data_IF_588857169421
#
_entry.id   IF_588857169421
#
_cell.length_a   1.000
_cell.length_b   1.000
_cell.length_c   1.000
_cell.angle_alpha   90.00
_cell.angle_beta   90.00
_cell.angle_gamma   90.00
#
_symmetry.space_group_name_H-M   'P 1'
#
loop_
_entity.id
_entity.type
_entity.pdbx_description
1 polymer ?
#
# COMPACT_ATOMS: atom_id res chain seq x y z
N UNK A 1 -28.42 -1.32 1.01
CA UNK A 1 -27.43 -0.53 -0.23
C UNK A 1 -26.95 0.22 0.99
N UNK A 2 -25.63 0.41 1.24
CA UNK A 2 -25.05 0.98 2.02
C UNK A 2 -23.98 2.18 1.46
N UNK A 3 -24.63 3.62 1.50
CA UNK A 3 -23.68 4.24 0.52
C UNK A 3 -22.64 4.84 1.24
N UNK A 4 -21.61 4.31 0.89
CA UNK A 4 -20.17 4.48 0.72
C UNK A 4 -19.93 5.95 0.59
N UNK A 5 -19.74 6.37 1.78
CA UNK A 5 -19.59 7.82 2.01
C UNK A 5 -17.81 8.58 1.75
N UNK A 6 -17.42 8.49 0.82
CA UNK A 6 -16.07 9.22 -0.30
C UNK A 6 -15.05 10.05 0.70
N UNK A 7 -14.24 8.87 1.16
CA UNK A 7 -13.22 9.51 2.43
C UNK A 7 -12.36 10.71 2.02
N UNK A 8 -12.35 12.30 2.69
CA UNK A 8 -12.29 13.12 2.48
C UNK A 8 -10.32 13.45 2.81
N UNK A 9 -9.97 12.22 2.24
CA UNK A 9 -8.42 12.55 2.81
C UNK A 9 -7.46 13.21 1.03
N UNK A 10 -7.95 13.26 -0.09
CA UNK A 10 -7.14 13.31 -0.87
C UNK A 10 -6.76 14.83 -1.16
N UNK A 11 -7.76 15.31 -0.87
CA UNK A 11 -7.00 17.11 -1.35
C UNK A 11 -6.16 18.05 -0.26
N UNK A 12 -5.51 17.37 1.00
CA UNK A 12 -4.80 17.83 1.61
C UNK A 12 -3.13 17.83 0.74
N UNK A 13 -2.82 16.90 0.40
CA UNK A 13 -1.42 16.70 -0.01
C UNK A 13 -0.62 17.48 -1.28
N UNK A 14 -2.17 17.90 -2.04
CA UNK A 14 -1.72 18.73 -3.44
C UNK A 14 -1.63 20.07 -2.75
N UNK A 15 -2.52 20.66 -1.68
CA UNK A 15 -1.38 21.97 -0.97
C UNK A 15 -0.24 21.97 -0.62
N UNK A 16 0.28 20.51 0.06
CA UNK A 16 1.34 20.72 0.74
C UNK A 16 2.41 20.94 -0.16
N UNK A 17 2.28 20.29 -1.57
CA UNK A 17 3.76 20.10 -2.24
C UNK A 17 3.71 21.81 -3.18
N UNK A 18 2.71 22.28 -3.16
CA UNK A 18 2.54 23.88 -3.73
C UNK A 18 3.50 24.67 -2.61
N UNK A 19 2.90 24.38 -1.22
CA UNK A 19 3.41 25.22 -0.24
C UNK A 19 5.15 25.42 -0.38
N UNK A 20 5.76 23.54 -0.61
CA UNK A 20 7.54 23.42 -0.53
C UNK A 20 7.80 24.25 -2.01
N UNK A 21 6.96 24.04 -3.06
CA UNK A 21 7.76 25.28 -4.23
C UNK A 21 7.42 26.33 -3.89
N UNK A 22 6.55 26.85 -3.53
CA UNK A 22 6.82 28.48 -2.95
C UNK A 22 7.87 28.77 -2.25
N UNK A 23 8.05 28.08 -1.42
CA UNK A 23 9.51 28.22 -0.58
C UNK A 23 10.53 28.29 -1.07
N UNK A 24 10.45 27.30 -2.12
CA UNK A 24 12.30 27.24 -2.92
C UNK A 24 11.69 28.08 -3.45
N UNK A 25 11.26 28.80 -4.66
CA UNK A 25 11.48 29.91 -4.84
C UNK A 25 11.53 30.97 -4.51
N UNK A 26 10.62 31.27 -3.19
CA UNK A 26 10.91 32.51 -2.42
C UNK A 26 12.68 32.35 -1.55
N UNK A 27 13.49 31.46 -1.72
CA UNK A 27 14.76 31.54 -1.59
C UNK A 27 15.64 31.54 -2.26
N UNK A 28 15.78 30.88 -3.75
CA UNK A 28 15.84 31.59 -5.38
C UNK A 28 15.60 32.97 -4.82
N UNK A 29 14.73 33.74 -5.50
CA UNK A 29 14.43 35.15 -4.86
C UNK A 29 14.88 35.77 -4.45
N UNK A 30 14.87 35.28 -2.74
CA UNK A 30 15.45 36.15 -1.84
C UNK A 30 17.65 36.28 -1.77
N UNK A 31 18.06 34.99 -2.96
CA UNK A 31 19.58 34.95 -3.15
C UNK A 31 19.83 35.79 -4.43
N UNK A 32 18.68 36.20 -5.14
CA UNK A 32 19.10 37.01 -6.33
C UNK A 32 18.63 38.38 -5.68
N UNK A 33 17.66 38.35 -4.89
CA UNK A 33 17.67 39.96 -4.32
C UNK A 33 19.22 40.43 -3.52
N UNK A 34 19.60 39.66 -3.07
CA UNK A 34 20.95 39.68 -2.20
C UNK A 34 21.44 40.29 -3.31
N UNK A 35 21.75 38.91 -4.15
CA UNK A 35 23.07 39.24 -4.88
C UNK A 35 22.87 40.62 -5.86
N UNK A 36 21.87 41.29 -6.22
CA UNK A 36 21.44 42.40 -7.33
C UNK A 36 21.54 43.42 -5.84
N UNK A 37 21.01 43.62 -4.89
CA UNK A 37 22.07 44.29 -4.02
C UNK A 37 22.99 44.63 -3.63
N UNK A 38 24.23 43.60 -3.53
CA UNK A 38 25.48 43.41 -3.17
C UNK A 38 26.12 43.93 -4.68
N UNK A 39 25.64 43.62 -5.87
CA UNK A 39 26.20 44.87 -7.26
C UNK A 39 25.36 45.76 -7.32
N UNK A 40 24.54 46.28 -6.74
CA UNK A 40 24.16 47.75 -6.61
C UNK A 40 25.13 48.42 -5.80
N UNK A 41 25.65 47.88 -4.50
CA UNK A 41 26.19 48.63 -3.31
C UNK A 41 27.70 48.77 -4.27
N UNK A 42 28.19 47.62 -4.81
CA UNK A 42 29.25 47.87 -5.40
C UNK A 42 29.29 48.78 -6.47
N UNK A 43 28.27 48.87 -7.20
CA UNK A 43 28.28 50.46 -8.47
C UNK A 43 28.55 51.17 -7.95
N UNK A 44 27.52 51.64 -6.70
CA UNK A 44 27.47 53.16 -6.43
C UNK A 44 28.67 53.17 -5.03
N UNK A 45 29.94 52.28 -5.29
CA UNK A 45 30.50 52.57 -4.32
C UNK A 45 32.19 53.47 -5.47
N UNK A 46 31.90 53.35 -6.61
CA UNK A 46 32.77 53.65 -7.30
C UNK A 46 34.57 52.99 -7.35
N UNK A 47 33.83 51.77 -6.75
CA UNK A 47 35.21 50.85 -6.88
C UNK A 47 35.30 50.29 -8.23
N UNK A 48 35.84 50.52 -8.83
CA UNK A 48 37.01 49.75 -10.09
C UNK A 48 36.33 48.17 -10.66
N UNK A 49 36.52 48.63 -11.91
CA UNK A 49 35.94 47.41 -12.88
C UNK A 49 37.63 46.51 -12.67
N UNK A 50 38.63 46.87 -11.56
CA UNK A 50 39.65 45.70 -11.08
C UNK A 50 39.54 44.18 -10.99
N UNK A 51 38.71 44.19 -10.74
CA UNK A 51 38.95 42.41 -10.32
C UNK A 51 37.56 41.52 -11.44
N UNK A 52 37.28 41.93 -12.15
CA UNK A 52 36.42 41.43 -13.36
C UNK A 52 36.28 39.49 -13.11
N UNK A 53 37.52 39.20 -12.48
CA UNK A 53 38.04 37.68 -12.66
C UNK A 53 37.30 37.04 -11.12
N UNK A 54 37.46 37.90 -10.02
CA UNK A 54 36.41 37.77 -8.98
C UNK A 54 34.83 37.53 -9.14
N UNK A 55 34.47 38.71 -9.75
CA UNK A 55 32.83 38.59 -10.05
C UNK A 55 32.63 37.27 -11.08
N UNK A 56 33.12 36.91 -11.68
CA UNK A 56 33.15 35.61 -12.59
C UNK A 56 33.02 34.10 -11.56
N UNK A 57 33.91 34.06 -10.89
CA UNK A 57 33.99 33.26 -9.96
C UNK A 57 33.23 32.96 -8.75
N UNK A 58 32.41 34.47 -8.49
CA UNK A 58 31.49 33.91 -7.54
C UNK A 58 30.65 34.20 -8.02
N UNK A 59 29.49 34.30 -9.65
CA UNK A 59 28.95 34.08 -9.80
C UNK A 59 28.85 31.91 -10.25
N UNK A 60 29.98 32.10 -10.97
CA UNK A 60 30.11 30.62 -10.74
C UNK A 60 30.13 30.13 -10.41
N UNK A 61 30.68 30.24 -8.49
CA UNK A 61 30.25 29.42 -7.11
C UNK A 61 28.58 29.17 -7.36
N UNK A 62 28.00 30.69 -7.11
CA UNK A 62 26.48 30.78 -7.29
C UNK A 62 26.13 30.09 -8.03
N UNK A 63 26.43 30.07 -9.44
CA UNK A 63 25.69 29.07 -10.09
C UNK A 63 25.62 27.52 -9.85
N UNK A 64 26.85 27.35 -9.60
CA UNK A 64 27.10 25.97 -9.26
C UNK A 64 26.60 25.38 -7.88
N UNK A 65 26.23 26.30 -6.13
CA UNK A 65 25.43 26.15 -5.63
C UNK A 65 23.95 25.85 -5.99
N UNK A 66 23.78 26.47 -6.50
CA UNK A 66 21.83 26.55 -6.94
C UNK A 66 21.86 25.49 -7.98
N UNK A 67 22.40 25.05 -8.88
CA UNK A 67 22.45 23.54 -9.33
C UNK A 67 22.72 22.62 -8.84
N UNK A 68 23.27 22.49 -7.32
CA UNK A 68 23.09 21.28 -6.00
C UNK A 68 21.90 21.28 -5.33
N UNK A 69 21.31 22.50 -5.30
CA UNK A 69 20.23 22.84 -4.75
C UNK A 69 18.84 22.40 -5.71
N UNK A 70 19.08 22.73 -6.92
CA UNK A 70 18.10 21.77 -7.43
C UNK A 70 17.97 20.31 -8.13
N UNK A 71 19.45 20.27 -8.13
CA UNK A 71 19.82 18.67 -8.41
C UNK A 71 19.16 17.91 -6.87
N UNK A 72 19.46 18.22 -5.53
CA UNK A 72 19.05 17.86 -4.45
C UNK A 72 17.80 17.66 -4.24
N UNK A 73 17.04 18.77 -4.65
CA UNK A 73 15.69 18.89 -4.57
C UNK A 73 15.34 17.76 -5.64
N UNK A 74 15.27 17.49 -6.91
CA UNK A 74 15.19 16.77 -7.57
C UNK A 74 15.41 15.27 -7.31
N UNK A 75 16.70 14.54 -6.78
CA UNK A 75 16.45 13.70 -6.16
C UNK A 75 15.93 13.13 -5.24
N UNK A 76 15.58 14.16 -3.86
CA UNK A 76 14.99 13.46 -3.20
C UNK A 76 13.52 13.30 -3.15
N UNK A 77 12.92 14.26 -4.39
CA UNK A 77 11.42 13.22 -5.37
C UNK A 77 11.40 12.36 -5.80
N UNK A 78 12.80 11.77 -6.79
CA UNK A 78 12.80 10.59 -7.18
C UNK A 78 12.91 9.18 -6.26
N UNK A 79 13.80 9.90 -5.33
CA UNK A 79 13.97 8.58 -4.09
C UNK A 79 12.43 8.22 -3.49
N UNK A 80 11.83 9.77 -3.09
CA UNK A 80 10.29 9.13 -2.60
C UNK A 80 9.55 8.22 -3.48
N UNK A 81 9.83 8.42 -4.71
CA UNK A 81 8.70 7.52 -6.12
C UNK A 81 9.45 6.53 -6.12
N UNK A 82 11.04 5.83 -6.24
CA UNK A 82 11.61 4.81 -5.75
C UNK A 82 11.19 3.97 -4.69
N UNK A 83 11.56 4.91 -3.27
CA UNK A 83 11.00 4.21 -2.31
C UNK A 83 9.40 3.54 -2.51
N UNK A 84 8.68 4.32 -2.84
CA UNK A 84 6.96 4.04 -2.82
C UNK A 84 7.05 2.80 -3.68
N UNK A 85 7.86 2.67 -4.66
CA UNK A 85 7.58 1.62 -5.96
C UNK A 85 8.21 0.35 -5.14
N UNK A 86 9.32 0.30 -4.16
CA UNK A 86 10.29 -0.94 -3.41
C UNK A 86 9.51 -0.88 -2.47
N UNK A 87 8.56 -0.10 -1.53
CA UNK A 87 7.56 -0.74 -0.62
C UNK A 87 6.60 -1.67 -1.27
N UNK A 88 6.09 -0.95 -2.20
CA UNK A 88 5.29 -2.23 -3.52
C UNK A 88 5.56 -3.17 -3.61
N UNK A 89 6.48 -2.74 -4.23
CA UNK A 89 7.56 -4.44 -4.71
C UNK A 89 7.38 -5.40 -3.37
N UNK A 90 7.85 -5.10 -2.73
CA UNK A 90 7.84 -5.70 -1.34
C UNK A 90 6.79 -6.80 -1.09
N UNK A 91 5.52 -5.36 -0.78
CA UNK A 91 4.41 -5.99 -0.23
C UNK A 91 3.72 -6.88 -1.11
N UNK A 92 4.27 -6.96 -2.90
CA UNK A 92 3.92 -7.76 -3.78
C UNK A 92 4.43 -9.42 -3.92
N UNK A 93 5.44 -9.49 -3.05
CA UNK A 93 5.88 -10.76 -2.24
C UNK A 93 5.18 -11.54 -1.40
N UNK A 94 4.05 -11.13 -0.67
CA UNK A 94 3.29 -11.59 0.06
C UNK A 94 1.95 -12.49 -0.39
N UNK A 95 1.80 -13.76 -0.06
CA UNK A 95 0.68 -13.87 -1.13
C UNK A 95 -0.53 -15.09 -0.03
N UNK A 96 -1.86 -15.38 -0.56
CA UNK A 96 -2.51 -16.01 0.27
C UNK A 96 -3.05 -16.59 -0.93
N UNK A 97 -3.02 -17.97 -0.77
CA UNK A 97 -4.66 -18.76 -1.45
C UNK A 97 -4.82 -19.98 -0.76
N UNK A 98 -6.32 -19.99 -1.52
CA UNK A 98 -7.13 -21.56 -0.74
C UNK A 98 -6.40 -22.27 -1.45
N UNK A 99 -5.86 -23.50 -0.79
CA UNK A 99 -6.34 -24.89 -1.24
C UNK A 99 -7.52 -25.36 -1.20
N UNK A 100 -7.89 -26.01 -2.48
CA UNK A 100 -8.65 -26.96 -1.93
C UNK A 100 -7.67 -28.13 -2.48
N UNK A 101 -7.19 -28.93 -1.64
CA UNK A 101 -7.49 -30.40 -2.38
C UNK A 101 -8.54 -31.09 -1.75
N UNK A 102 -9.60 -31.10 -2.48
CA UNK A 102 -10.58 -32.20 -1.80
C UNK A 102 -9.80 -33.28 -2.71
N UNK A 103 -9.70 -34.33 -1.89
CA UNK A 103 -8.61 -35.80 -1.65
C UNK A 103 -9.26 -36.82 -2.91
N UNK A 104 -8.69 -36.33 -4.54
CA UNK A 104 -8.86 -36.68 -5.20
C UNK A 104 -8.65 -35.63 -6.71
N UNK A 105 -7.69 -35.79 -7.54
CA UNK A 105 -6.87 -35.02 -8.30
C UNK A 105 -7.49 -34.19 -9.19
N UNK A 106 -8.04 -33.06 -8.71
CA UNK A 106 -8.42 -32.22 -9.42
C UNK A 106 -7.81 -31.08 -9.24
N UNK A 107 -6.53 -30.35 -9.95
CA UNK A 107 -6.22 -28.91 -9.85
C UNK A 107 -7.30 -27.81 -9.98
N UNK A 108 -7.37 -27.38 -8.53
CA UNK A 108 -8.53 -26.41 -8.10
C UNK A 108 -8.25 -24.86 -9.63
N UNK A 109 -8.45 -24.85 -10.37
CA UNK A 109 -9.16 -23.63 -11.14
C UNK A 109 -9.53 -22.62 -10.04
N UNK A 110 -9.48 -21.55 -9.29
CA UNK A 110 -10.15 -20.67 -8.58
C UNK A 110 -11.92 -20.55 -8.46
N UNK A 111 -12.02 -20.95 -9.42
CA UNK A 111 -13.81 -21.63 -9.43
C UNK A 111 -13.77 -23.15 -9.56
N UNK A 112 -13.74 -23.46 -8.25
CA UNK A 112 -14.12 -24.82 -8.10
C UNK A 112 -15.67 -24.83 -7.34
N UNK A 113 -16.59 -25.87 -8.23
CA UNK A 113 -17.56 -26.08 -8.10
C UNK A 113 -17.82 -27.10 -7.14
N UNK A 114 -17.73 -26.94 -5.58
CA UNK A 114 -17.49 -28.00 -4.41
C UNK A 114 -19.23 -28.34 -4.89
N UNK A 115 -19.57 -29.52 -4.85
CA UNK A 115 -20.83 -30.28 -4.31
C UNK A 115 -21.05 -30.23 -2.79
N UNK A 116 -21.47 -29.14 -2.71
CA UNK A 116 -21.87 -29.26 -0.86
C UNK A 116 -22.98 -29.53 -0.25
N UNK A 117 -22.82 -31.29 -0.37
CA UNK A 117 -23.81 -32.35 0.10
C UNK A 117 -23.56 -32.38 1.24
N UNK A 118 -22.55 -31.74 2.41
CA UNK A 118 -22.47 -31.86 3.90
C UNK A 118 -22.04 -30.76 4.70
N UNK A 119 -22.16 -29.14 3.92
CA UNK A 119 -21.94 -27.87 4.23
C UNK A 119 -20.14 -28.17 4.19
N UNK A 120 -19.32 -26.87 4.21
CA UNK A 120 -17.62 -26.50 3.80
C UNK A 120 -17.91 -26.02 5.70
N UNK A 121 -17.22 -26.76 6.11
CA UNK A 121 -16.90 -26.82 7.90
C UNK A 121 -15.97 -25.93 7.80
N UNK A 122 -14.74 -26.34 7.17
CA UNK A 122 -13.33 -25.61 6.99
C UNK A 122 -12.94 -25.05 6.18
N UNK A 123 -12.38 -23.96 5.60
CA UNK A 123 -11.15 -24.01 4.21
C UNK A 123 -9.91 -23.71 4.81
N UNK A 124 -8.55 -24.49 3.93
CA UNK A 124 -7.07 -23.69 4.60
C UNK A 124 -6.63 -23.11 3.71
N UNK A 125 -6.36 -21.93 4.27
CA UNK A 125 -5.53 -20.95 3.21
C UNK A 125 -3.84 -20.97 3.75
N UNK A 126 -3.30 -21.12 2.64
CA UNK A 126 -1.60 -20.77 2.63
C UNK A 126 -1.54 -19.88 2.24
N UNK A 127 -0.96 -19.14 3.41
CA UNK A 127 -0.24 -17.72 3.23
C UNK A 127 1.55 -18.13 3.25
N UNK A 128 2.09 -17.38 2.66
CA UNK A 128 3.30 -17.03 1.81
C UNK A 128 3.82 -16.05 2.12
N UNK A 129 5.32 -15.26 3.13
CA UNK A 129 6.13 -14.20 2.92
C UNK A 129 7.21 -14.47 2.05
N UNK A 130 7.58 -14.12 1.05
CA UNK A 130 8.64 -14.57 -0.02
C UNK A 130 9.25 -13.00 0.13
N UNK A 131 8.98 -12.30 1.23
CA UNK A 131 10.18 -10.71 1.21
C UNK A 131 10.45 -11.17 1.81
N UNK A 132 12.28 -10.51 1.96
CA UNK A 132 13.50 -10.85 2.78
C UNK A 132 13.37 -9.86 3.92
N UNK A 133 12.36 -9.72 4.18
CA UNK A 133 11.91 -9.03 5.79
C UNK A 133 10.72 -9.76 6.46
N UNK A 134 10.56 -9.71 7.71
CA UNK A 134 9.01 -10.18 8.28
C UNK A 134 7.83 -9.36 7.95
N UNK A 135 6.82 -9.57 7.86
CA UNK A 135 5.53 -9.12 8.00
C UNK A 135 4.38 -9.40 9.34
N UNK A 136 4.12 -8.25 9.68
CA UNK A 136 3.02 -8.34 11.16
C UNK A 136 1.68 -8.25 10.90
N UNK A 137 1.11 -8.79 11.62
CA UNK A 137 -0.40 -8.63 11.82
C UNK A 137 -1.34 -8.98 10.49
N UNK A 138 -0.56 -10.00 9.72
CA UNK A 138 -1.66 -11.08 9.26
C UNK A 138 -2.93 -11.03 9.15
N UNK A 139 -3.87 -10.42 8.10
CA UNK A 139 -5.11 -10.94 8.30
C UNK A 139 -5.55 -11.63 7.53
N UNK A 140 -6.04 -12.78 7.29
CA UNK A 140 -6.87 -13.17 5.76
C UNK A 140 -8.15 -13.11 6.60
N UNK A 141 -8.68 -12.27 5.45
CA UNK A 141 -10.58 -13.03 5.17
C UNK A 141 -10.92 -13.73 4.12
N UNK A 142 -12.00 -14.41 4.34
CA UNK A 142 -12.94 -15.59 3.23
C UNK A 142 -13.87 -15.00 3.43
N UNK A 143 -14.57 -14.48 2.13
CA UNK A 143 -15.67 -14.16 1.78
C UNK A 143 -16.20 -15.53 0.93
N UNK A 144 -17.35 -16.20 1.06
CA UNK A 144 -18.04 -16.88 0.13
C UNK A 144 -18.69 -16.72 -0.62
N UNK A 145 -19.01 -16.13 -1.89
CA UNK A 145 -20.07 -16.02 -3.03
C UNK A 145 -20.28 -17.34 -3.29
N UNK A 146 -22.02 -17.11 -3.63
CA UNK A 146 -22.97 -18.48 -4.35
C UNK A 146 -23.02 -18.12 -5.33
N UNK A 147 -23.01 -18.46 -6.60
CA UNK A 147 -22.89 -18.07 -7.69
C UNK A 147 -24.34 -19.00 -8.66
N UNK A 148 -24.98 -19.12 -9.16
CA UNK A 148 -25.86 -19.40 -9.91
C UNK A 148 -25.28 -20.33 -10.74
N UNK A 149 -25.30 -22.19 -10.93
CA UNK A 149 -24.72 -22.89 -11.85
C UNK A 149 -25.29 -22.19 -13.42
N UNK A 150 -26.32 -22.30 -13.45
CA UNK A 150 -27.33 -21.78 -14.85
C UNK A 150 -27.73 -20.75 -14.51
N UNK A 151 -27.26 -18.99 -15.52
CA UNK A 151 -28.48 -18.45 -15.26
C UNK A 151 -29.69 -18.81 -16.00
N UNK A 152 -30.64 -19.01 -15.27
CA UNK A 152 -31.77 -19.12 -15.68
C UNK A 152 -32.17 -17.64 -16.39
N UNK A 153 -32.14 -17.46 -17.15
CA UNK A 153 -32.93 -16.46 -18.13
C UNK A 153 -31.90 -15.02 -17.73
N UNK A 154 -32.49 -14.56 -18.92
CA UNK A 154 -31.71 -13.29 -19.26
C UNK A 154 -32.10 -11.89 -19.04
N UNK A 155 -33.75 -11.88 -17.88
CA UNK A 155 -34.40 -11.70 -17.08
C UNK A 155 -33.57 -11.61 -15.39
N UNK A 156 -33.03 -12.36 -15.12
CA UNK A 156 -32.67 -13.10 -13.70
C UNK A 156 -30.51 -11.94 -13.68
N UNK A 157 -30.72 -11.25 -14.23
CA UNK A 157 -29.40 -9.87 -13.97
C UNK A 157 -29.63 -9.31 -12.63
N UNK A 158 -30.55 -9.89 -11.83
CA UNK A 158 -30.39 -8.86 -10.44
C UNK A 158 -30.46 -10.12 -9.60
N UNK A 159 -29.80 -11.31 -9.73
CA UNK A 159 -29.59 -12.28 -9.08
C UNK A 159 -28.38 -11.75 -7.85
N UNK A 160 -28.48 -12.05 -6.67
CA UNK A 160 -27.92 -10.92 -5.58
C UNK A 160 -27.17 -11.91 -5.46
N UNK A 161 -25.90 -11.43 -5.60
CA UNK A 161 -24.48 -12.44 -5.18
C UNK A 161 -24.47 -12.06 -3.85
N UNK A 162 -25.12 -13.25 -2.92
CA UNK A 162 -24.98 -13.37 -1.55
C UNK A 162 -23.62 -13.70 -1.04
N UNK A 163 -22.50 -12.50 -0.94
CA UNK A 163 -21.41 -12.78 -0.15
C UNK A 163 -21.74 -12.84 1.10
N UNK A 164 -21.19 -13.95 2.03
CA UNK A 164 -21.21 -14.15 3.05
C UNK A 164 -19.45 -14.37 3.52
N UNK A 165 -19.69 -13.66 4.84
CA UNK A 165 -18.43 -13.88 5.59
C UNK A 165 -17.94 -15.26 6.04
N UNK A 166 -17.25 -15.90 5.65
CA UNK A 166 -16.83 -16.99 6.41
C UNK A 166 -15.96 -16.96 7.00
N UNK A 167 -14.87 -16.53 7.68
CA UNK A 167 -14.27 -15.98 8.59
C UNK A 167 -12.83 -15.21 8.42
N UNK A 168 -12.12 -14.94 9.74
CA UNK A 168 -10.75 -14.51 9.07
C UNK A 168 -9.64 -15.16 10.11
N UNK A 169 -8.59 -15.29 9.88
CA UNK A 169 -7.68 -15.88 10.41
C UNK A 169 -6.31 -14.90 10.64
N UNK A 170 -6.23 -14.59 11.95
CA UNK A 170 -4.74 -13.40 12.38
C UNK A 170 -3.05 -14.39 12.09
N UNK A 171 -2.56 -14.22 11.70
CA UNK A 171 -0.89 -14.06 12.34
C UNK A 171 -0.23 -13.07 12.33
N UNK A 172 0.42 -13.26 13.93
CA UNK A 172 0.80 -11.94 14.47
C UNK A 172 2.26 -11.45 13.84
N UNK A 173 3.45 -12.77 13.41
CA UNK A 173 4.48 -12.15 12.45
C UNK A 173 4.98 -13.34 11.49
N UNK A 174 4.82 -13.23 10.28
CA UNK A 174 4.93 -13.99 9.45
C UNK A 174 6.42 -13.73 9.21
N UNK A 175 7.44 -14.65 9.41
CA UNK A 175 9.04 -14.73 9.44
C UNK A 175 9.61 -14.39 7.75
N UNK A 176 10.08 -13.85 7.08
CA UNK A 176 10.69 -13.88 6.23
C UNK A 176 11.43 -15.58 5.70
N UNK A 177 11.12 -15.54 4.74
CA UNK A 177 10.85 -17.47 4.72
C UNK A 177 12.19 -17.75 3.65
N UNK A 178 12.91 -18.77 4.24
CA UNK A 178 13.47 -19.72 2.95
C UNK A 178 12.66 -20.46 2.13
N UNK A 179 12.79 -20.25 0.69
CA UNK A 179 11.52 -20.51 -0.28
C UNK A 179 10.47 -21.86 -0.01
N UNK A 180 10.36 -22.43 0.85
CA UNK A 180 9.44 -23.53 0.93
C UNK A 180 8.83 -23.90 2.14
N UNK A 181 8.87 -22.58 2.89
CA UNK A 181 7.85 -22.70 4.11
C UNK A 181 6.66 -22.53 3.99
N UNK A 182 5.35 -22.30 4.24
CA UNK A 182 4.18 -22.46 3.84
C UNK A 182 3.40 -22.70 5.17
N UNK A 183 2.72 -21.07 5.31
CA UNK A 183 2.28 -20.82 7.00
C UNK A 183 0.55 -21.05 6.25
N UNK A 184 0.13 -22.58 6.94
CA UNK A 184 -1.49 -22.74 6.92
C UNK A 184 -1.91 -22.13 8.03
N UNK A 185 -3.58 -21.45 7.48
CA UNK A 185 -4.08 -20.80 8.54
C UNK A 185 -5.60 -21.45 7.95
N UNK A 186 -6.02 -21.96 8.89
CA UNK A 186 -7.17 -22.34 8.88
C UNK A 186 -8.41 -21.56 9.43
N UNK A 187 -9.14 -20.92 8.01
CA UNK A 187 -10.75 -20.22 8.21
C UNK A 187 -11.73 -21.11 8.40
N UNK A 188 -12.37 -21.38 9.60
CA UNK A 188 -13.22 -21.98 10.23
C UNK A 188 -14.90 -20.74 10.57
N UNK A 189 -15.60 -21.60 9.53
CA UNK A 189 -16.92 -20.79 9.49
C UNK A 189 -17.24 -20.83 11.09
N UNK A 190 -17.80 -19.79 11.30
CA UNK A 190 -18.19 -19.57 12.71
C UNK A 190 -19.29 -20.59 12.24
N UNK A 191 -19.75 -21.14 13.04
CA UNK A 191 -21.07 -22.04 12.83
C UNK A 191 -21.88 -21.16 13.46
N UNK A 192 -22.92 -20.93 12.13
CA UNK A 192 -24.39 -20.31 12.03
C UNK A 192 -24.85 -21.27 11.85
N UNK A 193 -25.52 -21.71 12.86
CA UNK A 193 -26.80 -22.59 12.74
C UNK A 193 -28.16 -22.12 12.12
N UNK A 194 -28.17 -20.75 11.49
CA UNK A 194 -29.01 -19.99 10.85
C UNK A 194 -28.57 -19.76 9.42
N UNK A 195 -27.65 -20.36 9.30
CA UNK A 195 -27.36 -20.14 8.00
C UNK A 195 -28.28 -21.23 6.70
N UNK A 196 -28.79 -20.12 6.08
CA UNK A 196 -29.47 -20.96 4.98
C UNK A 196 -28.80 -21.97 3.77
N UNK A 197 -29.01 -23.15 3.97
CA UNK A 197 -28.30 -24.09 2.95
C UNK A 197 -28.72 -23.62 1.68
N UNK A 198 -27.14 -23.78 1.20
CA UNK A 198 -27.02 -22.77 -0.13
C UNK A 198 -27.59 -23.91 -0.95
N UNK A 199 -28.80 -23.39 -2.04
CA UNK A 199 -29.29 -24.05 -3.14
C UNK A 199 -28.56 -24.71 -4.04
N UNK A 200 -29.33 -25.84 -4.02
CA UNK A 200 -28.28 -27.24 -4.94
C UNK A 200 -27.73 -26.87 -6.00
N UNK A 201 -28.19 -25.73 -6.73
CA UNK A 201 -28.11 -25.11 -7.78
C UNK A 201 -27.24 -23.98 -8.38
N UNK A 202 -26.28 -23.62 -6.59
CA UNK A 202 -25.07 -22.51 -6.75
C UNK A 202 -23.98 -23.22 -6.89
N UNK A 203 -22.98 -22.72 -7.36
CA UNK A 203 -21.64 -22.88 -7.61
C UNK A 203 -20.90 -21.88 -6.45
N UNK A 204 -20.30 -22.62 -5.48
CA UNK A 204 -19.63 -21.63 -4.48
C UNK A 204 -17.95 -20.97 -5.06
N UNK A 205 -17.72 -19.67 -4.90
CA UNK A 205 -16.90 -19.14 -5.19
C UNK A 205 -16.28 -18.89 -4.04
N UNK A 206 -14.82 -18.80 -3.93
CA UNK A 206 -14.17 -17.94 -2.42
C UNK A 206 -12.93 -16.72 -3.06
N UNK A 207 -13.88 -15.78 -2.17
CA UNK A 207 -13.12 -14.60 -2.31
C UNK A 207 -12.34 -14.41 -1.03
N UNK A 208 -11.09 -14.88 -1.15
CA UNK A 208 -9.67 -14.63 0.11
C UNK A 208 -9.30 -12.86 -0.52
N UNK A 209 -9.56 -12.36 0.48
CA UNK A 209 -8.60 -11.29 0.98
C UNK A 209 -7.62 -11.13 2.00
N UNK A 210 -6.60 -10.09 1.91
CA UNK A 210 -5.24 -10.14 3.05
C UNK A 210 -5.04 -8.50 3.65
N UNK A 211 -5.05 -8.52 4.53
CA UNK A 211 -4.45 -7.09 5.45
C UNK A 211 -2.88 -7.68 6.22
N UNK A 212 -2.04 -6.93 5.88
CA UNK A 212 -0.96 -7.13 6.50
C UNK A 212 -0.16 -5.68 6.99
N UNK A 213 0.57 -5.53 7.94
CA UNK A 213 1.99 -4.77 8.13
C UNK A 213 2.95 -5.06 7.55
N UNK A 214 3.69 -4.19 6.70
CA UNK A 214 5.50 -4.86 6.24
C UNK A 214 5.92 -3.93 7.50
N UNK A 215 7.35 -4.76 7.26
CA UNK A 215 8.55 -3.67 7.88
C UNK A 215 8.37 -2.74 8.40
N UNK A 216 8.15 -1.63 6.99
CA UNK A 216 8.19 -0.03 7.57
C UNK A 216 7.14 0.16 8.60
N UNK A 217 6.20 -0.59 8.76
CA UNK A 217 4.99 -0.29 9.51
C UNK A 217 3.42 0.03 8.41
N UNK A 218 3.64 0.07 7.03
CA UNK A 218 2.64 0.40 6.24
C UNK A 218 1.70 -0.48 6.71
N UNK A 219 0.45 -0.49 6.68
CA UNK A 219 -0.24 -1.51 6.44
C UNK A 219 -0.82 -1.54 4.99
N UNK A 220 -1.08 -2.72 4.40
CA UNK A 220 -1.67 -3.11 3.00
C UNK A 220 -2.67 -4.05 3.28
N UNK A 221 -3.53 -3.82 2.07
CA UNK A 221 -4.94 -4.55 1.43
C UNK A 221 -4.55 -5.01 0.31
N UNK A 222 -4.62 -6.69 -0.05
CA UNK A 222 -5.35 -7.17 -0.81
C UNK A 222 -6.13 -7.85 -1.34
N UNK A 223 -7.09 -7.09 -1.78
CA UNK A 223 -8.21 -8.13 -2.23
C UNK A 223 -8.43 -9.12 -3.49
N UNK A 224 -9.49 -9.61 -3.64
CA UNK A 224 -9.86 -10.77 -4.33
C UNK A 224 -9.09 -11.24 -5.36
N UNK A 225 -8.82 -9.97 -6.06
CA UNK A 225 -8.27 -9.60 -7.68
C UNK A 225 -6.81 -9.58 -7.58
N UNK A 226 -6.16 -9.48 -6.08
CA UNK A 226 -4.70 -9.56 -5.91
C UNK A 226 -4.01 -8.09 -5.97
N UNK A 227 -5.54 -7.15 -6.34
CA UNK A 227 -4.95 -6.15 -6.32
C UNK A 227 -4.43 -5.20 -4.56
N UNK A 228 -3.23 -5.19 -4.73
CA UNK A 228 -2.36 -4.19 -3.51
C UNK A 228 -3.06 -2.58 -3.02
N UNK A 229 -3.41 -2.45 -2.41
CA UNK A 229 -3.79 -0.60 -1.81
C UNK A 229 -3.29 -0.86 -0.17
N UNK A 230 -2.80 0.77 -0.53
CA UNK A 230 -2.12 1.53 1.11
C UNK A 230 -3.22 1.78 1.91
N UNK A 231 -3.95 1.00 3.10
CA UNK A 231 -4.70 1.42 3.67
C UNK A 231 -4.31 2.81 5.21
N UNK A 232 -2.98 2.35 5.80
CA UNK A 232 -2.58 3.32 6.76
C UNK A 232 -1.38 3.53 6.40
N UNK A 233 -1.06 4.81 6.69
CA UNK A 233 0.51 5.46 7.14
C UNK A 233 1.23 4.15 8.49
N UNK A 234 2.13 4.15 8.76
CA UNK A 234 2.87 3.56 10.20
C UNK A 234 2.37 4.57 10.83
N UNK A 235 1.62 3.36 12.34
CA UNK A 235 1.54 4.53 13.44
C UNK A 235 2.76 4.73 13.89
N UNK A 236 2.88 6.02 13.87
CA UNK A 236 4.21 6.43 15.03
C UNK A 236 4.54 5.89 16.21
N UNK A 237 5.39 5.10 16.06
CA UNK A 237 5.51 4.21 17.44
C UNK A 237 6.04 5.21 18.60
N UNK A 238 5.02 5.08 19.08
CA UNK A 238 5.19 6.43 20.07
C UNK A 238 6.55 6.01 21.01
N UNK A 239 7.75 6.74 20.61
CA UNK A 239 8.92 6.49 21.33
C UNK A 239 8.48 6.56 23.10
N UNK A 240 8.57 5.67 23.62
CA UNK A 240 8.36 5.78 25.14
C UNK A 240 9.24 6.31 25.70
N UNK A 241 8.52 8.06 25.88
CA UNK A 241 9.02 8.88 26.52
C UNK A 241 9.48 8.14 28.08
N UNK A 242 10.87 7.30 27.89
CA UNK A 242 11.54 6.68 28.90
C UNK A 242 10.88 8.04 30.11
N UNK A 243 9.84 7.39 31.19
CA UNK A 243 10.19 8.15 32.37
C UNK A 243 11.17 8.23 33.04
N UNK A 244 11.55 9.60 33.22
CA UNK A 244 12.37 10.27 33.49
C UNK A 244 12.77 9.42 35.24
N UNK A 245 13.39 8.83 35.56
CA UNK A 245 13.54 8.20 36.96
C UNK A 245 14.04 9.34 37.89
N UNK A 246 13.41 9.82 38.26
CA UNK A 246 13.67 10.93 39.18
C UNK A 246 13.48 10.24 40.29
#
# INVERSE_FOLDING_TARGET
>A
MTRVKPSPRKRSRAADTRARGVLVLSCVAAALLVLSLAMLATWRSGGAWADVAGWIEALATLAAFSAAVVAAVVVSRTFEVERARDDRAQASLIAAWTTGETEGDYAIDPVTELEVDRGITFVQVAVRNASPVPVRNVQVRLDLQAVPVRPTSREDSGTTHASRYFGTADIETLPPEDEREIHWVTARMPVDPLAPEFPREHTVRFHLSMRFTDAAGYTWERDHIGRLTRIAAPRPTAVPMGRPDY
#
